data_IF_865193771429
#
_entry.id   IF_865193771429
#
_cell.length_a   1.000
_cell.length_b   1.000
_cell.length_c   1.000
_cell.angle_alpha   90.00
_cell.angle_beta   90.00
_cell.angle_gamma   90.00
#
_symmetry.space_group_name_H-M   'P 1'
#
loop_
_entity.id
_entity.type
_entity.pdbx_description
1 polymer ?
#
# COMPACT_ATOMS: atom_id res chain seq x y z
N UNK A 1 -21.13 29.99 -22.89
CA UNK A 1 -20.36 29.02 -22.08
C UNK A 1 -21.86 27.96 -22.00
N UNK A 2 -21.97 26.88 -22.63
CA UNK A 2 -22.62 25.46 -22.60
C UNK A 2 -23.09 25.65 -21.16
N UNK A 3 -24.67 25.42 -20.61
CA UNK A 3 -24.79 25.03 -19.44
C UNK A 3 -24.40 23.42 -19.10
N UNK A 4 -23.57 23.11 -18.11
CA UNK A 4 -23.16 21.41 -17.37
C UNK A 4 -24.45 21.19 -17.19
N UNK A 5 -25.31 20.62 -18.36
CA UNK A 5 -26.35 19.58 -18.00
C UNK A 5 -25.76 18.13 -16.61
N UNK A 6 -26.10 18.76 -15.59
CA UNK A 6 -25.82 18.25 -14.30
C UNK A 6 -26.37 16.36 -14.67
N UNK A 7 -25.70 15.71 -14.39
CA UNK A 7 -26.39 13.98 -14.54
C UNK A 7 -26.75 13.47 -13.64
N UNK A 8 -27.93 13.54 -13.32
CA UNK A 8 -28.83 13.65 -12.38
C UNK A 8 -29.08 12.25 -12.37
N UNK A 9 -29.44 11.36 -13.57
CA UNK A 9 -30.01 10.09 -13.96
C UNK A 9 -29.15 9.09 -13.58
N UNK A 10 -29.52 8.06 -12.68
CA UNK A 10 -28.47 6.91 -12.46
C UNK A 10 -28.55 5.89 -13.77
N UNK A 11 -27.31 5.41 -13.95
CA UNK A 11 -26.90 4.59 -15.44
C UNK A 11 -26.22 3.03 -14.76
N UNK A 12 -26.56 2.13 -16.19
CA UNK A 12 -25.68 0.88 -15.63
C UNK A 12 -24.20 1.16 -16.60
N UNK A 13 -23.24 0.47 -16.38
CA UNK A 13 -22.33 0.49 -17.29
C UNK A 13 -21.71 -0.69 -17.01
N UNK A 14 -20.58 -1.17 -18.06
CA UNK A 14 -20.08 -2.34 -18.23
C UNK A 14 -18.60 -1.83 -17.95
N UNK A 15 -18.02 -2.73 -17.05
CA UNK A 15 -16.44 -2.87 -16.90
C UNK A 15 -15.96 -4.08 -17.55
N UNK A 16 -15.42 -3.95 -19.12
CA UNK A 16 -14.94 -5.14 -19.75
C UNK A 16 -13.47 -5.56 -19.07
N UNK A 17 -13.08 -4.51 -18.27
CA UNK A 17 -11.86 -5.53 -17.60
C UNK A 17 -11.89 -6.44 -16.94
N UNK A 18 -13.21 -6.27 -15.93
CA UNK A 18 -13.72 -7.52 -15.19
C UNK A 18 -14.85 -8.59 -15.35
N UNK A 19 -15.46 -7.73 -16.30
CA UNK A 19 -16.52 -8.23 -17.37
C UNK A 19 -17.82 -8.77 -15.86
N UNK A 20 -18.23 -6.99 -15.52
CA UNK A 20 -19.33 -6.83 -14.83
C UNK A 20 -19.75 -5.45 -15.05
N UNK A 21 -21.20 -5.73 -14.16
CA UNK A 21 -22.21 -4.13 -14.21
C UNK A 21 -21.29 -3.34 -13.25
N UNK A 22 -21.20 -2.21 -12.90
CA UNK A 22 -21.78 -1.08 -12.46
C UNK A 22 -23.03 -0.18 -12.55
N UNK A 23 -23.66 -0.01 -11.25
CA UNK A 23 -24.46 1.48 -11.30
C UNK A 23 -24.15 2.40 -10.70
N UNK A 24 -23.74 3.61 -11.80
CA UNK A 24 -23.47 4.80 -11.43
C UNK A 24 -24.49 5.46 -11.60
N UNK A 25 -24.71 6.27 -9.77
CA UNK A 25 -26.03 6.68 -9.21
C UNK A 25 -25.30 7.96 -8.52
N UNK A 26 -25.28 9.14 -9.63
CA UNK A 26 -24.62 10.33 -8.22
C UNK A 26 -25.31 11.46 -7.50
N UNK A 27 -26.61 10.94 -7.78
CA UNK A 27 -27.70 11.52 -6.71
C UNK A 27 -27.41 10.95 -5.27
N UNK A 28 -26.93 9.84 -5.16
CA UNK A 28 -26.54 8.95 -3.67
C UNK A 28 -25.12 9.94 -2.59
N UNK A 29 -24.41 10.67 -3.48
CA UNK A 29 -23.26 11.87 -2.69
C UNK A 29 -24.76 12.42 -1.92
N UNK A 30 -25.56 13.16 -2.16
CA UNK A 30 -26.02 13.70 -1.26
C UNK A 30 -27.15 13.31 -0.12
N UNK A 31 -26.95 11.84 0.07
CA UNK A 31 -27.39 11.45 1.20
C UNK A 31 -26.92 11.91 2.80
N UNK A 32 -27.38 12.50 3.23
CA UNK A 32 -26.47 12.90 4.59
C UNK A 32 -25.78 11.54 5.62
N UNK A 33 -24.36 11.94 5.83
CA UNK A 33 -23.59 11.15 6.26
C UNK A 33 -23.17 11.15 7.85
N UNK A 34 -23.55 10.52 8.77
CA UNK A 34 -23.40 10.89 9.75
C UNK A 34 -21.87 10.11 10.44
N UNK A 35 -21.03 10.85 10.10
CA UNK A 35 -19.90 10.50 10.30
C UNK A 35 -19.24 11.34 11.61
N UNK A 36 -18.47 10.77 12.41
CA UNK A 36 -17.82 11.49 13.69
C UNK A 36 -16.52 12.00 12.67
N UNK A 37 -15.98 13.17 13.73
CA UNK A 37 -14.91 13.89 13.26
C UNK A 37 -13.55 12.95 13.69
N UNK A 38 -12.18 13.38 12.60
CA UNK A 38 -10.89 12.27 12.87
C UNK A 38 -10.17 13.29 14.03
N UNK A 39 -10.15 12.20 14.76
CA UNK A 39 -9.45 12.66 16.32
C UNK A 39 -7.82 12.97 15.80
N UNK A 40 -7.28 14.53 15.97
CA UNK A 40 -5.98 14.98 15.82
C UNK A 40 -5.40 14.42 17.41
N UNK A 41 -4.24 13.73 16.89
CA UNK A 41 -2.96 13.36 17.40
C UNK A 41 -2.32 14.10 18.37
N UNK A 42 -1.79 14.37 19.31
CA UNK A 42 -1.04 14.82 20.19
C UNK A 42 0.51 14.74 20.16
N UNK A 43 1.51 15.79 20.04
CA UNK A 43 2.94 15.28 19.57
C UNK A 43 3.88 14.33 20.48
N UNK A 44 3.06 14.49 21.45
CA UNK A 44 3.56 12.68 22.66
C UNK A 44 2.90 12.21 22.41
N UNK A 45 1.66 11.71 21.85
CA UNK A 45 1.15 10.38 20.88
C UNK A 45 2.37 9.91 19.61
N UNK A 46 2.60 10.83 19.08
CA UNK A 46 3.50 10.78 17.59
C UNK A 46 4.69 10.58 18.15
N UNK A 47 5.19 10.72 19.48
CA UNK A 47 6.84 10.09 19.21
C UNK A 47 6.91 8.88 19.92
N UNK A 48 5.49 8.21 20.45
CA UNK A 48 5.36 7.19 21.12
C UNK A 48 5.51 5.88 19.97
N UNK A 49 4.12 6.37 19.23
CA UNK A 49 3.68 5.53 18.32
C UNK A 49 5.33 5.20 16.86
N UNK A 50 5.45 6.17 16.89
CA UNK A 50 7.37 6.17 16.05
C UNK A 50 7.94 5.03 16.76
N UNK A 51 8.18 5.07 17.97
CA UNK A 51 9.00 4.42 18.74
C UNK A 51 8.56 2.85 18.94
N UNK A 52 6.89 2.56 18.61
CA UNK A 52 6.57 1.22 18.44
C UNK A 52 6.47 0.75 17.66
N UNK A 53 6.49 1.50 17.00
CA UNK A 53 6.13 1.20 15.04
C UNK A 53 7.27 0.03 14.28
N UNK A 54 7.08 -0.56 14.46
CA UNK A 54 7.67 -2.09 13.98
C UNK A 54 8.38 -1.69 11.99
N UNK A 55 8.16 -1.34 11.86
CA UNK A 55 8.45 -0.36 10.44
C UNK A 55 9.66 0.64 10.37
N UNK A 56 9.80 1.46 11.86
CA UNK A 56 10.81 2.42 11.93
C UNK A 56 12.08 2.07 11.51
N UNK A 57 13.67 2.95 11.30
CA UNK A 57 14.46 2.54 10.98
C UNK A 57 15.44 1.81 12.53
N UNK A 58 14.95 2.20 13.50
CA UNK A 58 15.55 2.15 14.71
C UNK A 58 15.11 0.44 15.23
N UNK A 59 13.48 0.19 14.77
CA UNK A 59 13.07 -1.63 14.70
C UNK A 59 13.62 -2.31 13.73
N UNK A 60 13.89 -1.71 12.52
CA UNK A 60 14.23 -2.24 11.40
C UNK A 60 15.84 -2.63 11.31
N UNK A 61 16.48 -2.59 12.08
CA UNK A 61 18.34 -2.72 11.99
C UNK A 61 18.75 -4.16 11.92
N UNK A 62 17.77 -4.98 13.08
CA UNK A 62 18.20 -6.36 12.87
C UNK A 62 16.93 -7.08 12.14
N UNK A 63 16.47 -6.91 11.42
CA UNK A 63 15.01 -6.91 10.58
C UNK A 63 15.73 -7.49 9.10
N UNK A 64 16.50 -8.68 8.76
CA UNK A 64 16.83 -9.40 7.55
C UNK A 64 16.15 -8.44 6.19
N UNK A 65 17.06 -7.51 5.14
CA UNK A 65 15.98 -6.63 4.04
C UNK A 65 16.21 -7.74 2.68
N UNK A 66 15.65 -8.10 1.78
CA UNK A 66 15.16 -9.15 0.69
C UNK A 66 15.76 -7.72 -0.24
N UNK A 67 15.70 -6.46 -0.40
CA UNK A 67 15.85 -5.29 -0.88
C UNK A 67 16.00 -4.08 -0.17
N UNK A 68 17.23 -3.16 -0.56
CA UNK A 68 17.34 -1.91 -0.16
C UNK A 68 17.48 -0.60 -1.65
N UNK A 69 16.50 0.16 -1.40
CA UNK A 69 17.10 1.29 -2.04
C UNK A 69 17.82 2.11 -1.40
N UNK A 70 19.11 2.35 -1.48
CA UNK A 70 20.62 3.23 -0.88
C UNK A 70 21.35 2.50 -0.12
N UNK A 71 21.87 2.77 1.07
CA UNK A 71 22.55 1.75 2.04
C UNK A 71 21.98 0.96 2.88
N UNK A 72 22.16 -0.25 3.16
CA UNK A 72 21.89 -0.66 4.22
C UNK A 72 21.30 -0.18 5.22
N UNK A 73 22.24 1.00 6.07
CA UNK A 73 21.85 1.85 7.37
C UNK A 73 21.26 2.66 6.90
N UNK A 74 21.55 3.66 5.76
CA UNK A 74 20.32 4.66 5.65
C UNK A 74 19.70 4.37 3.98
N UNK A 75 18.76 3.21 3.96
CA UNK A 75 17.79 3.34 2.73
C UNK A 75 16.68 4.32 2.52
N UNK A 76 16.17 4.11 1.64
CA UNK A 76 14.89 5.30 1.36
C UNK A 76 13.87 4.47 1.47
N UNK A 77 13.79 3.21 0.76
CA UNK A 77 12.96 2.06 0.81
C UNK A 77 13.34 0.47 1.13
N UNK A 78 12.87 -0.34 2.20
CA UNK A 78 13.35 -1.28 2.65
C UNK A 78 12.51 -2.17 1.71
N UNK A 79 12.87 -3.37 1.81
CA UNK A 79 11.92 -4.43 0.99
C UNK A 79 12.49 -5.80 2.22
N UNK A 80 11.56 -6.57 3.15
CA UNK A 80 11.19 -7.49 4.48
C UNK A 80 10.07 -8.41 3.92
N UNK A 81 10.74 -9.69 4.08
CA UNK A 81 9.72 -11.00 4.49
C UNK A 81 8.53 -10.20 5.49
N UNK A 82 7.04 -10.46 5.36
CA UNK A 82 6.35 -10.18 5.95
C UNK A 82 6.47 -11.59 7.14
N UNK A 83 6.38 -11.26 8.76
CA UNK A 83 6.11 -11.72 9.49
C UNK A 83 5.05 -12.72 9.77
N UNK A 84 3.78 -12.11 9.04
CA UNK A 84 2.45 -12.80 9.26
C UNK A 84 2.15 -13.11 7.58
N UNK A 85 2.62 -14.09 6.97
CA UNK A 85 2.60 -14.48 5.85
C UNK A 85 1.27 -15.20 5.25
N UNK A 86 0.18 -14.57 4.20
CA UNK A 86 -1.05 -15.79 3.87
C UNK A 86 -0.51 -16.60 3.40
N UNK A 87 0.66 -16.45 2.55
CA UNK A 87 1.10 -18.00 1.45
C UNK A 87 2.71 -17.93 2.22
N UNK A 88 3.62 -19.31 2.01
CA UNK A 88 4.90 -19.42 2.23
C UNK A 88 5.21 -19.92 1.45
N UNK A 89 6.64 -20.72 1.13
CA UNK A 89 7.28 -21.87 0.46
C UNK A 89 6.92 -23.29 1.00
N UNK A 90 7.01 -23.33 2.22
CA UNK A 90 6.75 -24.35 3.11
C UNK A 90 5.47 -25.22 2.31
N UNK A 91 4.41 -24.44 2.26
CA UNK A 91 2.89 -25.00 2.27
C UNK A 91 2.97 -25.30 0.73
N UNK A 92 2.85 -26.77 0.55
CA UNK A 92 2.59 -27.13 -0.88
C UNK A 92 1.35 -26.83 -1.85
N UNK A 93 0.37 -26.55 -0.93
CA UNK A 93 -0.94 -26.64 -1.39
C UNK A 93 -1.23 -24.91 -1.98
N UNK A 94 -0.59 -24.42 -1.05
CA UNK A 94 -0.79 -22.73 -1.14
C UNK A 94 0.60 -21.65 -0.84
N UNK A 95 1.66 -22.19 -1.73
CA UNK A 95 2.63 -21.96 -2.63
C UNK A 95 2.63 -20.25 -2.72
N UNK A 96 3.42 -19.90 -2.40
CA UNK A 96 4.33 -18.14 -2.11
C UNK A 96 4.99 -17.76 -1.55
N UNK A 97 4.84 -16.08 -1.62
CA UNK A 97 5.87 -15.59 -0.65
C UNK A 97 5.21 -14.32 -0.92
N UNK A 98 5.17 -13.40 0.30
CA UNK A 98 4.92 -12.51 1.19
C UNK A 98 5.63 -11.40 2.00
N UNK A 99 5.82 -10.21 1.20
CA UNK A 99 6.65 -9.36 1.38
C UNK A 99 5.83 -7.98 1.70
N UNK A 100 6.94 -7.29 2.40
CA UNK A 100 6.90 -5.78 3.08
C UNK A 100 7.35 -4.65 1.63
N UNK A 101 6.62 -3.76 1.54
CA UNK A 101 7.98 -3.10 1.27
C UNK A 101 7.65 -1.71 1.93
N UNK A 102 8.83 -1.56 2.31
CA UNK A 102 8.87 -0.33 4.11
C UNK A 102 9.34 0.77 2.77
N UNK A 103 8.38 2.01 2.31
CA UNK A 103 8.48 2.63 1.18
C UNK A 103 9.26 3.66 2.18
N UNK A 104 9.15 4.35 2.78
CA UNK A 104 10.03 5.73 3.53
C UNK A 104 10.19 5.14 5.30
N UNK A 105 11.57 5.53 5.48
CA UNK A 105 12.30 5.34 7.15
C UNK A 105 11.63 6.51 7.87
N UNK A 106 11.11 8.02 6.91
CA UNK A 106 10.63 8.62 7.58
C UNK A 106 8.63 8.10 8.26
N UNK A 107 8.41 8.10 8.87
CA UNK A 107 7.04 7.44 9.43
C UNK A 107 5.62 8.53 9.83
N UNK A 108 5.54 9.77 9.39
CA UNK A 108 5.19 10.58 9.11
C UNK A 108 4.20 11.14 7.55
N UNK A 109 5.87 10.76 7.06
CA UNK A 109 5.59 10.99 5.43
C UNK A 109 5.11 9.89 4.72
N UNK A 110 3.56 10.39 3.98
CA UNK A 110 2.93 9.67 3.03
C UNK A 110 3.92 9.51 1.82
N UNK A 111 3.47 8.62 1.01
CA UNK A 111 3.75 8.28 -0.15
C UNK A 111 3.76 9.67 -1.19
N UNK A 112 2.62 10.34 -0.89
CA UNK A 112 2.30 11.22 -2.30
C UNK A 112 3.32 13.04 -1.54
N UNK A 113 3.86 12.64 -0.36
CA UNK A 113 5.01 13.64 -0.37
C UNK A 113 6.24 13.20 -0.13
N UNK A 114 6.30 12.02 -1.36
CA UNK A 114 7.92 12.08 -1.14
C UNK A 114 8.10 12.11 -3.10
N UNK A 115 9.68 13.22 -3.01
CA UNK A 115 9.92 13.50 -4.27
C UNK A 115 10.02 12.01 -5.51
N UNK A 116 9.96 12.63 -6.14
CA UNK A 116 10.05 11.84 -8.04
C UNK A 116 10.93 10.58 -7.14
N UNK A 117 12.19 11.07 -7.50
CA UNK A 117 13.63 10.41 -6.93
C UNK A 117 13.32 8.96 -6.20
N UNK A 118 12.47 9.15 -5.33
CA UNK A 118 12.08 8.25 -4.11
C UNK A 118 11.10 7.18 -4.60
N UNK A 119 10.08 7.83 -5.23
CA UNK A 119 8.83 7.20 -6.01
C UNK A 119 9.71 6.08 -7.05
N UNK A 120 10.66 7.03 -8.01
CA UNK A 120 11.40 5.57 -8.74
C UNK A 120 12.15 4.87 -7.81
N UNK A 121 12.69 4.91 -7.07
CA UNK A 121 13.15 3.65 -5.47
C UNK A 121 12.45 3.06 -5.39
N UNK A 122 11.10 3.49 -5.28
CA UNK A 122 9.94 2.48 -4.80
C UNK A 122 9.48 1.35 -5.67
N UNK A 123 8.96 2.06 -7.45
CA UNK A 123 9.19 1.75 -8.52
C UNK A 123 10.32 0.59 -8.53
N UNK A 124 11.83 0.91 -8.56
CA UNK A 124 12.53 0.04 -8.89
C UNK A 124 12.48 -0.65 -8.09
N UNK A 125 12.10 -0.89 -6.51
CA UNK A 125 11.87 -2.19 -5.72
C UNK A 125 10.90 -2.95 -5.75
N UNK A 126 9.91 -3.25 -6.38
CA UNK A 126 8.64 -3.61 -6.68
C UNK A 126 8.94 -4.82 -8.22
N UNK A 127 9.88 -3.63 -9.36
CA UNK A 127 9.92 -4.35 -10.45
C UNK A 127 11.35 -5.29 -9.98
N UNK A 128 12.56 -4.78 -8.86
CA UNK A 128 13.13 -5.78 -8.64
C UNK A 128 12.68 -6.91 -8.00
N UNK A 129 11.88 -7.18 -6.78
CA UNK A 129 11.51 -8.15 -6.17
C UNK A 129 10.65 -8.93 -6.97
N UNK A 130 9.55 -8.48 -8.26
CA UNK A 130 9.14 -8.65 -9.01
C UNK A 130 10.03 -9.36 -9.51
N UNK A 131 11.20 -9.40 -10.58
CA UNK A 131 12.25 -10.00 -11.71
C UNK A 131 13.01 -11.66 -10.35
N UNK A 132 12.91 -10.96 -8.90
CA UNK A 132 13.38 -11.99 -8.48
C UNK A 132 12.64 -13.01 -7.83
N UNK A 133 11.66 -12.62 -7.92
CA UNK A 133 10.22 -13.67 -7.04
C UNK A 133 9.69 -14.65 -8.82
N UNK A 134 9.94 -13.89 -9.67
CA UNK A 134 9.56 -14.48 -11.06
C UNK A 134 10.71 -15.62 -11.33
N UNK A 135 11.61 -15.57 -10.62
CA UNK A 135 12.52 -16.85 -10.90
C UNK A 135 12.08 -18.60 -10.63
N UNK A 136 11.60 -18.22 -9.21
CA UNK A 136 10.46 -19.15 -9.49
C UNK A 136 9.66 -19.56 -10.19
N UNK A 137 9.70 -20.94 -11.06
CA UNK A 137 8.55 -21.66 -11.93
C UNK A 137 7.23 -21.33 -11.46
N UNK A 138 7.48 -21.67 -10.30
CA UNK A 138 6.03 -21.88 -9.32
C UNK A 138 5.29 -21.00 -9.16
N UNK A 139 5.84 -19.83 -9.18
CA UNK A 139 4.82 -18.29 -9.16
C UNK A 139 4.23 -17.91 -10.51
N UNK A 140 2.81 -18.02 -10.51
CA UNK A 140 2.33 -18.03 -11.92
C UNK A 140 2.19 -16.34 -11.69
N UNK A 141 1.84 -15.64 -10.79
CA UNK A 141 0.90 -14.29 -10.43
C UNK A 141 1.68 -14.15 -9.25
N UNK A 142 1.98 -12.20 -9.37
CA UNK A 142 2.53 -11.09 -8.07
C UNK A 142 1.28 -10.11 -8.12
N UNK A 143 1.10 -10.08 -6.79
CA UNK A 143 0.11 -8.93 -7.04
C UNK A 143 0.63 -7.74 -5.73
N UNK A 144 1.20 -6.69 -6.53
CA UNK A 144 1.75 -5.51 -5.70
C UNK A 144 0.17 -4.86 -5.80
N UNK A 145 0.19 -4.46 -4.26
CA UNK A 145 -1.20 -3.36 -3.82
C UNK A 145 -0.47 -2.89 -2.66
N UNK A 146 -0.98 -2.01 -2.04
CA UNK A 146 -0.92 -0.65 -1.16
C UNK A 146 -2.18 -0.16 -0.25
N UNK A 147 -2.31 -0.42 0.66
CA UNK A 147 -3.56 -0.21 1.82
C UNK A 147 -3.20 1.11 2.64
N UNK A 148 -3.74 2.07 2.34
CA UNK A 148 -3.70 3.47 2.88
C UNK A 148 -5.04 3.99 4.04
N UNK A 149 -4.55 4.06 5.51
CA UNK A 149 -5.37 4.32 6.58
C UNK A 149 -6.13 3.10 6.99
N UNK A 150 -6.37 2.88 8.27
CA UNK A 150 -7.11 2.07 8.92
C UNK A 150 -8.38 1.41 8.54
N UNK A 151 -9.26 2.35 7.73
CA UNK A 151 -10.63 1.93 7.16
C UNK A 151 -10.27 1.20 5.39
N UNK A 152 -9.06 1.39 5.03
CA UNK A 152 -8.19 0.32 3.95
C UNK A 152 -7.54 -0.68 4.63
N UNK A 153 -7.91 -1.01 6.20
CA UNK A 153 -7.12 -2.26 6.25
C UNK A 153 -5.47 -2.30 6.15
N UNK A 154 -4.98 -1.26 6.54
CA UNK A 154 -3.73 -0.73 6.99
C UNK A 154 -3.55 -1.21 8.78
N UNK A 155 -2.46 -1.90 8.86
CA UNK A 155 -2.21 -2.22 10.00
C UNK A 155 -0.89 -2.16 10.55
#
# INVERSE_FOLDING_TARGET
>A
MPKKEQFIQSEVREDKIHDRFVIMAPGRSKRPKDVGEEEKFSKKQIEAEKKACVFCPGNQKKVPGLYFAGDKNNWQVKVVKNIFPAVTPENKKVYGYQEVVIETPEHYKETGDLPLDHWIAIMESYINRTSELSKDKKIQYILIFKNKGGKAGAS
#
